data_IF_123373513798
#
_entry.id   IF_123373513798
#
_cell.length_a   1.000
_cell.length_b   1.000
_cell.length_c   1.000
_cell.angle_alpha   90.00
_cell.angle_beta   90.00
_cell.angle_gamma   90.00
#
_symmetry.space_group_name_H-M   'P 1'
#
loop_
_entity.id
_entity.type
_entity.pdbx_description
1 polymer ?
#
# COMPACT_ATOMS: atom_id res chain seq x y z
N UNK A 1 24.55 29.32 14.14
CA UNK A 1 23.47 28.79 13.57
C UNK A 1 24.19 27.18 13.56
N UNK A 2 25.28 26.18 13.87
CA UNK A 2 25.49 25.24 13.03
C UNK A 2 25.57 23.66 13.86
N UNK A 3 25.33 24.34 15.21
CA UNK A 3 25.24 23.37 16.61
C UNK A 3 23.34 22.29 16.47
N UNK A 4 22.83 23.33 16.12
CA UNK A 4 21.14 22.93 16.10
C UNK A 4 21.18 21.56 15.29
N UNK A 5 21.93 22.22 13.78
CA UNK A 5 21.53 21.27 12.59
C UNK A 5 22.44 20.02 12.89
N UNK A 6 23.57 19.89 13.68
CA UNK A 6 24.14 18.64 14.32
C UNK A 6 23.14 18.07 15.24
N UNK A 7 23.26 19.03 16.50
CA UNK A 7 22.22 18.22 17.25
C UNK A 7 20.89 17.56 16.70
N UNK A 8 20.14 18.06 15.23
CA UNK A 8 19.20 17.42 15.07
C UNK A 8 19.00 16.11 14.51
N UNK A 9 20.68 16.29 13.67
CA UNK A 9 21.00 15.02 13.09
C UNK A 9 21.45 13.95 13.70
N UNK A 10 22.28 14.45 15.00
CA UNK A 10 22.05 12.99 15.96
C UNK A 10 21.00 12.23 16.39
N UNK A 11 20.14 13.47 16.75
CA UNK A 11 19.08 12.78 16.99
C UNK A 11 18.27 11.80 16.04
N UNK A 12 18.19 12.42 15.12
CA UNK A 12 17.54 11.50 13.75
C UNK A 12 18.21 9.87 13.66
N UNK A 13 19.94 10.06 14.20
CA UNK A 13 20.70 8.84 13.35
C UNK A 13 20.59 7.73 14.81
N UNK A 14 20.45 8.50 16.04
CA UNK A 14 19.77 7.83 17.22
C UNK A 14 18.24 7.07 16.70
N UNK A 15 18.05 7.66 16.66
CA UNK A 15 15.90 7.15 16.19
C UNK A 15 16.25 6.17 15.16
N UNK A 16 16.30 6.58 14.45
CA UNK A 16 16.19 5.50 13.09
C UNK A 16 16.99 4.21 13.22
N UNK A 17 18.39 3.98 14.00
CA UNK A 17 19.44 2.87 14.15
C UNK A 17 18.60 1.80 14.79
N UNK A 18 17.84 1.77 16.04
CA UNK A 18 16.89 1.11 16.89
C UNK A 18 15.59 1.09 16.10
N UNK A 19 14.71 2.13 15.29
CA UNK A 19 13.81 2.36 14.16
C UNK A 19 13.97 0.95 13.33
N UNK A 20 14.88 0.74 12.90
CA UNK A 20 15.32 -0.46 11.65
C UNK A 20 15.75 -1.80 12.14
N UNK A 21 16.47 -1.67 13.17
CA UNK A 21 16.41 -3.21 13.78
C UNK A 21 15.68 -3.38 14.56
N UNK A 22 14.31 -2.82 15.12
CA UNK A 22 13.27 -3.35 15.91
C UNK A 22 11.57 -3.51 15.15
N UNK A 23 11.88 -2.74 14.11
CA UNK A 23 10.40 -2.65 12.91
C UNK A 23 10.67 -3.47 12.05
N UNK A 24 10.40 -4.85 11.54
CA UNK A 24 10.97 -5.45 10.38
C UNK A 24 10.28 -4.39 8.98
N UNK A 25 11.08 -3.88 8.53
CA UNK A 25 10.48 -3.05 7.21
C UNK A 25 10.45 -3.97 6.52
N UNK A 26 9.14 -4.60 5.92
CA UNK A 26 8.96 -5.13 5.09
C UNK A 26 9.02 -4.52 3.47
N UNK A 27 9.85 -4.92 2.93
CA UNK A 27 9.98 -4.43 1.36
C UNK A 27 8.81 -5.26 1.04
N UNK A 28 7.53 -3.61 0.78
CA UNK A 28 6.55 -4.25 -0.55
C UNK A 28 7.37 -4.84 -1.62
N UNK A 29 7.89 -5.95 -2.02
CA UNK A 29 8.23 -6.79 -3.10
C UNK A 29 7.16 -5.12 -4.25
N UNK A 30 7.92 -4.66 -4.60
CA UNK A 30 7.26 -3.86 -5.66
C UNK A 30 6.50 -4.91 -6.59
N UNK A 31 5.33 -4.60 -6.80
CA UNK A 31 4.40 -5.48 -7.69
C UNK A 31 4.75 -5.50 -9.19
N UNK A 32 6.24 -5.90 -9.15
CA UNK A 32 7.09 -5.44 -10.51
C UNK A 32 7.18 -7.22 -10.73
N UNK A 33 6.05 -7.02 -12.01
CA UNK A 33 6.69 -8.21 -13.06
C UNK A 33 4.91 -9.40 -12.98
N UNK A 34 4.54 -8.65 -12.14
CA UNK A 34 3.01 -9.38 -12.92
C UNK A 34 2.39 -9.04 -14.49
N UNK A 35 2.44 -9.06 -15.12
CA UNK A 35 2.36 -8.87 -16.40
C UNK A 35 0.88 -8.93 -16.46
N UNK A 36 0.38 -8.02 -17.06
CA UNK A 36 -1.44 -8.00 -17.17
C UNK A 36 -1.93 -9.40 -18.04
N UNK A 37 -2.55 -10.07 -17.55
CA UNK A 37 -3.33 -11.03 -18.79
C UNK A 37 -3.75 -10.28 -20.23
N UNK A 38 -4.17 -9.29 -19.81
CA UNK A 38 -4.54 -8.66 -21.65
C UNK A 38 -3.38 -7.54 -22.36
N UNK A 39 -2.10 -8.04 -21.55
CA UNK A 39 -0.91 -7.44 -22.12
C UNK A 39 0.33 -8.73 -23.36
N UNK A 40 -0.40 -8.17 -24.69
CA UNK A 40 0.71 -8.74 -25.60
C UNK A 40 1.85 -7.96 -25.59
N UNK A 41 2.45 -8.39 -26.53
CA UNK A 41 3.64 -7.74 -26.81
C UNK A 41 3.81 -6.93 -27.58
N UNK A 42 2.81 -6.76 -28.89
CA UNK A 42 2.45 -5.59 -29.87
C UNK A 42 2.17 -4.58 -28.94
N UNK A 43 1.43 -4.68 -28.18
CA UNK A 43 0.72 -3.81 -27.23
C UNK A 43 1.81 -3.27 -26.43
N UNK A 44 2.29 -3.73 -25.74
CA UNK A 44 3.54 -3.18 -25.48
C UNK A 44 4.37 -2.23 -25.71
N UNK A 45 4.72 -2.60 -27.06
CA UNK A 45 5.19 -1.82 -28.21
C UNK A 45 4.58 -0.73 -28.68
N UNK A 46 3.31 -0.80 -28.58
CA UNK A 46 2.71 0.36 -29.21
C UNK A 46 2.48 1.08 -27.50
N UNK A 47 2.02 1.02 -26.47
CA UNK A 47 2.63 1.37 -25.41
C UNK A 47 3.96 2.25 -25.15
N UNK A 48 4.99 1.76 -25.39
CA UNK A 48 6.43 2.62 -25.43
C UNK A 48 6.26 3.30 -26.37
N UNK A 49 5.54 3.27 -27.88
CA UNK A 49 5.67 4.32 -29.30
C UNK A 49 5.00 5.32 -28.57
N UNK A 50 3.60 5.29 -27.77
CA UNK A 50 2.85 6.61 -27.62
C UNK A 50 3.44 7.47 -26.31
N UNK A 51 3.91 6.31 -25.70
CA UNK A 51 4.82 7.45 -24.44
C UNK A 51 6.19 7.60 -24.89
N UNK A 52 6.87 7.33 -26.00
CA UNK A 52 7.90 8.13 -26.98
C UNK A 52 7.65 9.37 -27.44
N UNK A 53 6.24 9.33 -27.87
CA UNK A 53 6.00 10.12 -28.94
C UNK A 53 5.09 11.41 -27.89
N UNK A 54 4.95 10.65 -26.87
CA UNK A 54 3.99 12.03 -25.72
C UNK A 54 5.41 12.96 -25.53
N UNK A 55 7.02 12.60 -25.30
CA UNK A 55 7.79 13.16 -25.00
C UNK A 55 8.26 13.37 -25.85
N UNK A 56 7.94 13.23 -27.17
CA UNK A 56 8.47 13.85 -28.55
C UNK A 56 7.63 15.43 -28.74
N UNK A 57 6.45 15.42 -28.02
CA UNK A 57 5.52 16.34 -28.74
C UNK A 57 5.49 17.42 -27.06
N UNK A 58 5.95 16.64 -26.17
CA UNK A 58 6.56 18.10 -25.19
C UNK A 58 7.52 18.47 -25.30
N UNK A 59 8.23 17.92 -26.69
CA UNK A 59 9.60 18.52 -27.13
C UNK A 59 9.12 19.26 -28.32
N UNK A 60 8.50 19.54 -28.80
CA UNK A 60 8.09 20.34 -29.93
C UNK A 60 8.36 19.63 -31.28
N UNK A 61 8.51 18.25 -31.10
CA UNK A 61 9.51 17.52 -32.45
C UNK A 61 8.35 16.78 -33.07
N UNK A 62 6.75 16.78 -32.72
CA UNK A 62 5.87 15.64 -33.22
C UNK A 62 4.38 17.16 -33.06
N UNK A 63 3.83 16.86 -33.78
CA UNK A 63 2.35 17.64 -34.06
C UNK A 63 1.48 17.01 -33.26
N UNK A 64 0.46 18.06 -32.73
CA UNK A 64 -0.23 17.18 -31.68
C UNK A 64 -1.27 16.18 -32.46
N UNK A 65 -1.63 16.79 -33.52
CA UNK A 65 -2.51 15.33 -34.20
C UNK A 65 -1.50 14.24 -34.58
N UNK A 66 -0.27 13.84 -34.67
CA UNK A 66 0.17 12.46 -34.55
C UNK A 66 0.51 11.63 -33.60
N UNK A 67 0.75 12.84 -32.39
CA UNK A 67 0.52 12.32 -31.00
C UNK A 67 -0.71 11.79 -30.56
N UNK A 68 -1.70 12.46 -31.08
CA UNK A 68 -3.79 11.95 -30.75
C UNK A 68 -3.55 11.02 -31.60
N UNK A 69 -2.92 10.38 -32.39
CA UNK A 69 -3.60 9.09 -33.77
C UNK A 69 -2.98 8.09 -32.73
N UNK A 70 -1.47 8.52 -32.73
CA UNK A 70 -0.86 7.36 -32.09
C UNK A 70 -1.54 7.18 -30.88
N UNK A 71 -1.77 8.02 -30.07
CA UNK A 71 -2.47 7.45 -28.38
C UNK A 71 -3.74 7.01 -28.66
N UNK A 72 -4.62 7.36 -29.90
CA UNK A 72 -5.43 6.83 -29.98
C UNK A 72 -5.90 5.18 -30.70
N UNK A 73 -4.68 5.22 -31.43
CA UNK A 73 -4.34 3.29 -31.99
C UNK A 73 -3.91 2.73 -30.73
N UNK A 74 -3.19 3.31 -29.61
CA UNK A 74 -2.55 2.25 -28.39
C UNK A 74 -3.85 2.26 -27.76
N UNK A 75 -4.41 3.23 -27.17
CA UNK A 75 -5.95 3.00 -26.59
C UNK A 75 -6.87 1.91 -27.06
N UNK A 76 -7.42 1.91 -28.22
CA UNK A 76 -8.17 1.26 -29.06
C UNK A 76 -7.64 -0.19 -28.97
N UNK A 77 -6.41 -0.49 -28.96
CA UNK A 77 -5.75 -1.51 -28.80
C UNK A 77 -5.88 -1.89 -27.40
N UNK A 78 -5.76 -1.28 -26.19
CA UNK A 78 -5.81 -1.77 -24.59
C UNK A 78 -7.28 -1.71 -24.71
N UNK A 79 -8.28 -1.06 -25.32
CA UNK A 79 -9.89 -1.93 -24.88
C UNK A 79 -10.05 -3.52 -25.60
N UNK A 80 -9.47 -3.25 -26.96
CA UNK A 80 -9.72 -4.41 -27.43
C UNK A 80 -9.43 -6.13 -26.74
N UNK A 81 -7.97 -5.49 -26.21
CA UNK A 81 -7.21 -6.49 -25.54
C UNK A 81 -8.11 -6.79 -24.16
N UNK A 82 -8.34 -5.84 -23.63
CA UNK A 82 -9.39 -6.11 -22.04
C UNK A 82 -10.41 -6.73 -22.47
N UNK A 83 -11.16 -6.32 -23.70
CA UNK A 83 -12.66 -6.97 -23.69
C UNK A 83 -12.50 -8.47 -24.58
N UNK A 84 -11.63 -8.67 -24.64
CA UNK A 84 -10.43 -10.60 -25.60
C UNK A 84 -10.49 -10.98 -24.17
N UNK A 85 -10.01 -10.40 -23.40
CA UNK A 85 -9.30 -11.50 -22.25
C UNK A 85 -10.72 -11.74 -21.31
N UNK A 86 -12.30 -10.74 -21.02
CA UNK A 86 -12.77 -10.89 -20.35
C UNK A 86 -13.92 -11.66 -20.85
N UNK A 87 -14.11 -11.63 -22.25
CA UNK A 87 -14.79 -12.42 -23.01
C UNK A 87 -14.19 -14.21 -22.96
N UNK A 88 -13.13 -14.21 -22.60
CA UNK A 88 -12.34 -15.91 -22.69
C UNK A 88 -12.81 -16.24 -20.98
N UNK A 89 -12.88 -15.27 -20.48
CA UNK A 89 -12.78 -15.19 -19.01
C UNK A 89 -14.55 -15.97 -18.96
N UNK A 90 -15.61 -15.29 -19.71
CA UNK A 90 -17.23 -15.52 -19.23
C UNK A 90 -17.38 -16.48 -19.97
N UNK A 91 -16.27 -16.89 -21.20
CA UNK A 91 -16.65 -18.10 -22.27
C UNK A 91 -16.70 -19.65 -21.32
N UNK A 92 -15.61 -19.30 -20.81
CA UNK A 92 -14.74 -20.29 -19.35
C UNK A 92 -15.25 -20.30 -17.90
N UNK A 93 -16.63 -19.42 -17.89
CA UNK A 93 -16.72 -19.60 -16.15
C UNK A 93 -17.23 -20.60 -15.82
N UNK A 94 -17.75 -21.53 -16.51
CA UNK A 94 -18.57 -22.55 -15.94
C UNK A 94 -16.98 -23.39 -15.22
N UNK A 95 -15.94 -23.47 -16.34
CA UNK A 95 -14.65 -24.09 -16.04
C UNK A 95 -13.68 -23.70 -15.13
N UNK A 96 -13.65 -22.73 -14.96
CA UNK A 96 -12.28 -21.50 -14.60
C UNK A 96 -13.08 -20.45 -13.71
N UNK A 97 -13.63 -21.13 -12.90
CA UNK A 97 -14.45 -20.31 -11.57
C UNK A 97 -12.90 -19.30 -10.06
N UNK A 98 -11.86 -19.85 -10.76
CA UNK A 98 -10.70 -19.50 -9.77
C UNK A 98 -9.87 -18.74 -10.94
N UNK A 99 -9.99 -18.31 -12.23
CA UNK A 99 -9.50 -17.25 -13.27
C UNK A 99 -10.33 -15.84 -13.18
N UNK A 100 -11.66 -16.33 -12.98
CA UNK A 100 -12.81 -14.92 -12.87
C UNK A 100 -12.46 -14.53 -11.40
N UNK A 101 -12.40 -14.94 -10.08
CA UNK A 101 -12.12 -14.62 -8.94
C UNK A 101 -11.19 -13.50 -9.05
N UNK A 102 -9.75 -13.95 -9.93
CA UNK A 102 -8.59 -14.15 -9.80
C UNK A 102 -8.38 -12.75 -10.71
N UNK A 103 -9.52 -12.26 -11.55
CA UNK A 103 -9.32 -11.25 -12.38
C UNK A 103 -10.10 -9.91 -11.80
N UNK A 104 -11.57 -10.40 -11.16
CA UNK A 104 -11.83 -9.29 -10.11
C UNK A 104 -11.55 -8.63 -9.15
N UNK A 105 -10.36 -9.70 -8.41
CA UNK A 105 -9.72 -9.52 -6.89
C UNK A 105 -8.51 -8.69 -7.68
N UNK A 106 -7.70 -8.64 -8.66
CA UNK A 106 -6.85 -7.33 -9.67
C UNK A 106 -7.21 -6.90 -9.83
N UNK A 107 -8.84 -6.12 -10.38
CA UNK A 107 -9.49 -5.12 -10.70
C UNK A 107 -9.57 -4.53 -9.18
N UNK A 108 -10.00 -4.80 -8.06
CA UNK A 108 -10.43 -4.48 -7.27
C UNK A 108 -9.45 -4.17 -6.13
N UNK A 109 -8.07 -4.40 -6.21
CA UNK A 109 -6.87 -3.85 -5.82
C UNK A 109 -6.31 -2.39 -6.13
N UNK A 110 -6.71 -2.38 -7.16
CA UNK A 110 -7.06 -0.86 -7.92
C UNK A 110 -7.65 0.13 -7.02
N UNK A 111 -8.77 -0.56 -6.48
CA UNK A 111 -9.70 0.83 -5.59
C UNK A 111 -8.88 0.94 -4.06
N UNK A 112 -7.90 0.30 -3.66
CA UNK A 112 -7.38 0.78 -2.48
C UNK A 112 -6.56 1.95 -2.22
N UNK A 113 -7.36 2.59 -2.66
CA UNK A 113 -7.20 4.59 -2.22
C UNK A 113 -7.68 4.52 -0.93
N UNK A 114 -7.26 4.74 0.50
CA UNK A 114 -7.86 5.26 1.40
C UNK A 114 -8.91 6.72 1.13
N UNK A 115 -10.22 6.29 1.62
CA UNK A 115 -10.71 7.21 1.11
C UNK A 115 -10.58 8.54 1.62
N UNK A 116 -10.62 9.94 1.11
CA UNK A 116 -10.26 11.22 1.62
C UNK A 116 -11.22 11.15 2.96
N UNK A 117 -10.87 11.22 3.94
CA UNK A 117 -11.40 11.10 5.34
C UNK A 117 -12.27 12.30 5.76
N UNK A 118 -13.62 12.50 5.52
CA UNK A 118 -14.29 13.19 5.52
C UNK A 118 -14.67 13.28 7.07
N UNK A 119 -14.90 15.01 7.07
CA UNK A 119 -15.21 15.31 8.40
C UNK A 119 -16.78 14.78 8.74
N UNK A 120 -17.21 14.97 10.10
CA UNK A 120 -18.34 14.90 9.82
C UNK A 120 -19.68 16.39 9.50
N UNK A 121 -18.87 16.99 8.62
CA UNK A 121 -19.58 18.58 8.19
C UNK A 121 -19.57 18.45 6.88
N UNK A 122 -19.06 17.68 6.09
CA UNK A 122 -18.61 17.18 4.47
C UNK A 122 -18.26 17.68 3.61
N UNK A 123 -16.74 18.68 4.46
CA UNK A 123 -15.67 19.59 3.71
C UNK A 123 -14.66 18.61 3.44
N UNK A 124 -14.41 18.63 1.77
CA UNK A 124 -13.07 17.99 1.42
C UNK A 124 -11.82 18.70 2.26
N UNK A 125 -11.04 18.05 3.14
CA UNK A 125 -10.23 19.02 3.83
C UNK A 125 -8.78 18.58 3.31
N UNK A 126 -8.18 19.83 2.58
CA UNK A 126 -7.26 19.72 1.13
C UNK A 126 -5.98 20.06 2.06
N UNK A 127 -6.29 20.55 3.83
CA UNK A 127 -4.93 21.22 3.68
C UNK A 127 -4.67 21.11 5.11
N UNK A 128 -4.84 20.03 6.03
CA UNK A 128 -4.87 19.98 7.52
C UNK A 128 -4.84 18.52 7.39
N UNK A 129 -4.56 17.61 6.45
CA UNK A 129 -4.35 16.17 6.72
C UNK A 129 -2.94 15.54 7.91
N UNK A 130 -2.33 16.35 8.05
CA UNK A 130 -1.33 16.04 9.15
C UNK A 130 -1.89 16.48 10.79
N UNK A 131 -2.51 17.83 10.89
CA UNK A 131 -2.88 17.69 12.46
C UNK A 131 -4.11 16.97 12.62
N UNK A 132 -5.19 16.49 11.34
CA UNK A 132 -6.08 15.45 11.78
C UNK A 132 -5.38 14.33 12.06
N UNK A 133 -4.38 13.63 11.36
CA UNK A 133 -3.73 12.50 12.22
C UNK A 133 -3.06 12.72 13.13
N UNK A 134 -2.55 13.95 13.31
CA UNK A 134 -1.90 13.89 14.96
C UNK A 134 -3.03 13.62 16.28
N UNK A 135 -3.90 14.66 15.74
CA UNK A 135 -5.27 14.50 16.97
C UNK A 135 -5.83 13.30 16.61
N UNK A 136 -5.98 12.51 15.75
CA UNK A 136 -6.55 11.09 16.07
C UNK A 136 -5.46 10.22 16.60
N UNK A 137 -3.83 10.29 16.20
CA UNK A 137 -2.79 9.23 17.23
C UNK A 137 -2.89 10.41 18.72
N UNK A 138 -3.12 11.33 18.87
CA UNK A 138 -3.20 12.23 20.02
C UNK A 138 -4.34 11.27 21.17
N UNK A 139 -5.23 11.25 20.57
CA UNK A 139 -6.34 10.52 20.99
C UNK A 139 -6.30 8.98 21.56
N UNK A 140 -5.77 8.51 20.69
CA UNK A 140 -5.78 6.98 20.57
C UNK A 140 -4.57 6.86 21.92
N UNK A 141 -3.51 7.53 22.04
CA UNK A 141 -1.98 7.25 22.55
C UNK A 141 -1.99 7.94 23.71
N UNK A 142 -3.00 8.80 23.92
CA UNK A 142 -2.89 9.93 25.06
C UNK A 142 -4.44 9.11 25.87
N UNK A 143 -4.54 7.89 25.83
CA UNK A 143 -5.79 7.20 26.82
C UNK A 143 -5.51 8.63 28.22
N UNK A 144 -7.10 9.12 28.45
CA UNK A 144 -7.04 9.71 29.98
C UNK A 144 -6.33 9.08 30.74
N UNK A 145 -4.95 9.98 31.24
CA UNK A 145 -4.36 9.50 32.51
C UNK A 145 -4.96 9.89 33.32
N UNK A 146 -6.66 9.37 33.73
CA UNK A 146 -7.21 9.75 35.29
C UNK A 146 -6.24 8.78 36.21
N UNK A 147 -5.51 10.35 36.95
CA UNK A 147 -4.08 9.96 37.59
C UNK A 147 -5.17 9.18 39.16
N UNK A 148 -5.25 7.60 38.73
CA UNK A 148 -5.89 7.04 40.34
C UNK A 148 -4.42 6.57 40.58
N UNK A 149 -3.86 7.79 41.62
CA UNK A 149 -3.45 7.78 42.40
C UNK A 149 -3.53 6.73 43.51
N UNK A 150 -2.69 5.62 43.51
CA UNK A 150 -2.68 4.68 44.78
C UNK A 150 -1.19 4.39 45.05
N UNK A 151 -0.97 5.05 46.45
CA UNK A 151 0.22 4.81 47.00
C UNK A 151 -0.09 3.89 47.81
N UNK A 152 0.64 2.99 47.95
CA UNK A 152 1.19 2.27 49.06
C UNK A 152 2.27 0.75 48.88
N UNK A 153 3.24 1.20 49.15
CA UNK A 153 4.39 0.45 49.63
C UNK A 153 4.39 -1.18 48.52
N UNK A 154 5.64 -1.66 48.55
CA UNK A 154 6.41 -2.70 47.85
C UNK A 154 6.72 -3.19 49.09
N UNK A 155 7.53 -4.52 49.42
CA UNK A 155 8.26 -5.21 47.80
C UNK A 155 8.51 -7.02 48.26
N UNK A 156 8.43 -8.24 47.16
CA UNK A 156 9.37 -8.96 46.99
C UNK A 156 8.51 -9.52 45.56
N UNK A 157 9.93 -10.42 44.76
CA UNK A 157 10.53 -11.17 44.95
C UNK A 157 9.94 -12.35 43.85
N UNK A 158 10.31 -12.34 42.92
CA UNK A 158 10.40 -13.67 42.44
C UNK A 158 10.73 -14.04 40.74
N UNK A 159 12.52 -14.18 40.30
CA UNK A 159 13.03 -15.00 38.97
C UNK A 159 12.07 -15.86 38.96
N UNK A 160 11.68 -15.91 37.34
CA UNK A 160 11.17 -17.62 36.95
C UNK A 160 11.50 -17.29 35.65
N UNK A 161 12.62 -18.41 35.15
CA UNK A 161 13.18 -18.91 34.10
C UNK A 161 12.17 -20.12 33.49
N UNK A 162 11.85 -20.50 32.30
CA UNK A 162 11.84 -21.49 31.78
C UNK A 162 10.58 -22.54 32.12
N UNK A 163 10.01 -22.66 30.92
CA UNK A 163 8.83 -23.57 29.92
C UNK A 163 8.88 -24.99 30.85
N UNK A 164 7.66 -25.39 30.54
CA UNK A 164 7.36 -26.05 29.47
C UNK A 164 5.77 -26.85 30.14
N UNK A 165 4.72 -27.47 29.00
CA UNK A 165 3.75 -28.21 30.07
C UNK A 165 3.46 -29.63 29.05
N UNK A 166 3.22 -30.87 30.04
CA UNK A 166 3.04 -31.66 29.46
C UNK A 166 1.24 -31.91 29.97
N UNK A 167 0.46 -32.05 28.89
CA UNK A 167 0.01 -33.16 28.45
C UNK A 167 -0.81 -34.53 29.00
N UNK A 168 -2.01 -34.28 29.18
CA UNK A 168 -2.60 -35.40 29.60
C UNK A 168 -2.91 -36.30 28.51
N UNK A 169 -2.59 -37.75 28.91
CA UNK A 169 -3.33 -39.09 28.78
C UNK A 169 -3.34 -40.01 30.47
N UNK A 170 -4.87 -40.30 30.29
CA UNK A 170 -5.21 -41.53 31.18
C UNK A 170 -4.96 -42.75 31.07
N UNK A 171 -4.74 -43.90 31.98
CA UNK A 171 -5.29 -44.70 31.92
C UNK A 171 -5.62 -45.36 32.91
N UNK A 172 -6.96 -45.88 33.15
CA UNK A 172 -8.12 -47.26 34.09
C UNK A 172 -6.96 -47.56 35.13
N UNK A 173 -7.97 -47.26 36.32
CA UNK A 173 -8.74 -48.95 36.63
C UNK A 173 -10.62 -48.54 37.33
#
# INVERSE_FOLDING_TARGET
DKGAEQSWQIFKDTFHRPQELSIPRYKKSGKEGKRLAWLNRDLLVKLKGKKGMHRQWKQGQVSWEEYRDAAWLCSSGVRKAKAWLELNLARDAKNSKKGIYRYVSQKRKFKESIPPLMSKTGILVTMDEEKVLKNIFASVFTGNLSSHTSRVDGPQDRDWGSKVPPTVREDQL
#
